data_IF_668488937201
#
_entry.id   IF_668488937201
#
_cell.length_a   1.000
_cell.length_b   1.000
_cell.length_c   1.000
_cell.angle_alpha   90.00
_cell.angle_beta   90.00
_cell.angle_gamma   90.00
#
_symmetry.space_group_name_H-M   'P 1'
#
loop_
_entity.id
_entity.type
_entity.pdbx_description
1 polymer ?
#
# COMPACT_ATOMS: atom_id res chain seq x y z
N UNK A 1 6.10 -5.46 -12.24
CA UNK A 1 4.52 -5.09 -11.74
C UNK A 1 4.23 -5.42 -10.46
N UNK A 2 3.47 -4.63 -9.91
CA UNK A 2 2.79 -4.99 -8.62
C UNK A 2 1.76 -5.24 -8.05
N UNK A 3 1.61 -6.90 -8.71
CA UNK A 3 0.25 -7.38 -9.22
C UNK A 3 -0.06 -7.81 -7.45
N UNK A 4 0.74 -7.88 -6.56
CA UNK A 4 0.72 -8.72 -5.33
C UNK A 4 0.39 -7.73 -4.39
N UNK A 5 1.05 -6.64 -4.65
CA UNK A 5 0.95 -5.38 -3.82
C UNK A 5 -0.59 -4.78 -3.88
N UNK A 6 -1.32 -4.71 -5.37
CA UNK A 6 -2.73 -4.19 -5.84
C UNK A 6 -3.04 -5.42 -5.05
N UNK A 7 -3.20 -6.76 -4.87
CA UNK A 7 -4.05 -7.82 -4.33
C UNK A 7 -4.09 -7.25 -3.26
N UNK A 8 -3.47 -7.32 -2.29
CA UNK A 8 -3.35 -7.09 -0.75
C UNK A 8 -4.04 -5.67 -0.82
N UNK A 9 -3.70 -4.62 -1.37
CA UNK A 9 -4.79 -3.28 -1.08
C UNK A 9 -5.84 -3.29 -1.54
N UNK A 10 -6.26 -4.28 -2.58
CA UNK A 10 -7.66 -4.81 -3.19
C UNK A 10 -8.51 -5.53 -1.81
N UNK A 11 -7.97 -6.35 -1.37
CA UNK A 11 -8.29 -7.00 -0.05
C UNK A 11 -8.78 -6.30 1.18
N UNK A 12 -7.54 -5.63 1.31
CA UNK A 12 -7.96 -4.80 2.39
C UNK A 12 -8.72 -3.29 2.63
N UNK A 13 -8.56 -3.15 1.29
CA UNK A 13 -9.49 -1.72 1.20
C UNK A 13 -11.25 -2.49 0.61
N UNK A 14 -10.92 -3.65 0.34
CA UNK A 14 -12.38 -4.43 -0.06
C UNK A 14 -12.77 -3.40 -1.33
N UNK A 15 -11.80 -3.18 -2.31
CA UNK A 15 -12.59 -2.64 -3.10
C UNK A 15 -12.28 -3.19 -4.94
N UNK A 16 -12.50 -3.41 -5.73
CA UNK A 16 -12.42 -4.20 -6.86
C UNK A 16 -10.91 -3.22 -7.41
N UNK A 17 -9.85 -4.11 -7.69
CA UNK A 17 -8.52 -3.74 -8.45
C UNK A 17 -8.84 -3.04 -9.85
N UNK A 18 -9.89 -2.83 -10.13
CA UNK A 18 -10.02 -1.74 -11.27
C UNK A 18 -10.46 -0.67 -11.30
N UNK A 19 -10.29 -0.26 -9.70
CA UNK A 19 -10.44 1.31 -9.15
C UNK A 19 -9.60 1.43 -8.54
N UNK A 20 -8.37 0.82 -8.31
CA UNK A 20 -6.96 1.57 -7.61
C UNK A 20 -6.29 1.59 -8.87
N UNK A 21 -4.99 2.53 -8.86
CA UNK A 21 -4.17 2.85 -9.34
C UNK A 21 -2.74 3.24 -8.79
N UNK A 22 -1.86 3.75 -9.40
CA UNK A 22 -0.64 4.60 -8.39
C UNK A 22 -0.88 5.53 -8.07
N UNK A 23 -1.85 6.27 -9.16
CA UNK A 23 -2.06 7.73 -8.17
C UNK A 23 -3.56 7.31 -6.97
N UNK A 24 -4.20 6.30 -6.71
CA UNK A 24 -5.07 6.16 -5.69
C UNK A 24 -4.37 6.89 -4.37
N UNK A 25 -4.89 7.65 -3.86
CA UNK A 25 -5.14 8.07 -2.25
C UNK A 25 -6.09 8.31 -1.62
N UNK A 26 -5.31 8.54 -0.59
CA UNK A 26 -6.93 9.44 0.69
C UNK A 26 -8.02 9.95 0.17
N UNK A 27 -7.62 11.28 -0.70
CA UNK A 27 -8.51 11.88 -0.86
C UNK A 27 -9.23 11.42 -2.12
N UNK A 28 -8.99 10.41 -2.96
CA UNK A 28 -10.14 9.97 -3.85
C UNK A 28 -10.57 8.61 -3.98
N UNK A 29 -10.08 7.96 -2.76
CA UNK A 29 -10.77 6.52 -2.32
C UNK A 29 -11.22 6.37 -1.23
N UNK A 30 -11.98 6.28 -0.38
CA UNK A 30 -13.09 6.51 0.35
C UNK A 30 -12.86 5.64 1.25
N UNK A 31 -12.76 4.30 1.04
CA UNK A 31 -12.01 3.03 2.20
C UNK A 31 -10.70 2.98 2.63
N UNK A 32 -9.72 4.22 1.90
CA UNK A 32 -8.53 4.49 2.41
C UNK A 32 -8.71 5.63 3.58
N UNK A 33 -8.80 5.06 4.76
CA UNK A 33 -8.81 5.66 6.36
C UNK A 33 -7.93 5.20 7.21
N UNK A 34 -7.43 5.86 8.06
CA UNK A 34 -6.74 5.30 9.05
C UNK A 34 -6.54 4.33 9.40
N UNK A 35 -7.88 3.64 9.99
CA UNK A 35 -8.32 2.52 10.41
C UNK A 35 -7.50 0.76 9.19
N UNK A 36 -8.44 1.26 8.09
CA UNK A 36 -7.42 0.38 7.39
C UNK A 36 -6.35 0.31 6.39
N UNK A 37 -5.41 2.03 6.75
CA UNK A 37 -4.20 1.87 6.07
C UNK A 37 -3.28 0.84 7.34
N UNK A 38 -3.55 1.48 8.42
CA UNK A 38 -2.63 -0.07 9.27
C UNK A 38 -2.93 -0.80 9.47
N UNK A 39 -3.78 -1.39 8.73
CA UNK A 39 -4.57 -2.74 8.54
C UNK A 39 -3.52 -3.06 7.08
N UNK A 40 -3.41 -2.38 6.56
CA UNK A 40 -3.06 -3.16 5.01
C UNK A 40 -1.53 -2.50 5.38
N UNK A 41 -1.15 -1.70 6.03
CA UNK A 41 0.24 -1.51 6.14
C UNK A 41 1.05 -3.37 6.87
N UNK A 42 0.61 -3.67 8.22
CA UNK A 42 0.73 -5.05 8.65
C UNK A 42 0.57 -5.77 7.69
N UNK A 43 -0.36 -6.01 6.55
CA UNK A 43 -0.59 -6.83 6.09
C UNK A 43 1.17 -7.09 5.05
N UNK A 44 1.13 -5.97 4.60
CA UNK A 44 2.24 -6.07 3.36
C UNK A 44 3.60 -5.89 4.16
N UNK A 45 3.91 -6.01 5.41
CA UNK A 45 4.51 -6.29 5.97
C UNK A 45 4.84 -7.86 6.28
N UNK A 46 3.62 -8.27 6.60
CA UNK A 46 4.03 -9.85 7.01
C UNK A 46 3.71 -10.06 5.45
N UNK A 47 3.30 -10.16 4.56
CA UNK A 47 3.56 -10.47 2.79
C UNK A 47 4.95 -10.50 2.74
N UNK A 48 5.22 -9.33 2.76
CA UNK A 48 7.04 -8.81 1.88
C UNK A 48 7.56 -9.34 3.12
N UNK A 49 7.46 -9.46 4.49
CA UNK A 49 8.71 -9.55 5.48
C UNK A 49 9.46 -8.89 5.42
N UNK A 50 9.28 -7.57 6.07
CA UNK A 50 9.49 -5.89 5.95
C UNK A 50 8.66 -5.29 7.10
N UNK A 51 9.50 -4.48 7.14
CA UNK A 51 9.23 -3.32 8.70
C UNK A 51 9.10 -1.63 7.96
N UNK A 52 8.13 -1.11 7.83
CA UNK A 52 8.21 0.31 7.74
C UNK A 52 8.23 0.87 8.60
N UNK A 53 9.28 1.69 8.89
CA UNK A 53 9.75 2.97 9.92
C UNK A 53 8.75 3.90 9.80
N UNK A 54 8.58 4.69 11.02
CA UNK A 54 7.78 5.91 10.94
C UNK A 54 8.01 6.83 9.68
N UNK A 55 8.64 7.47 9.40
CA UNK A 55 9.53 8.28 8.15
C UNK A 55 8.88 7.97 7.19
N UNK A 56 8.52 6.41 6.96
CA UNK A 56 8.23 5.79 5.84
C UNK A 56 6.58 5.93 5.48
N UNK A 57 6.01 5.41 6.55
CA UNK A 57 4.50 5.35 6.51
C UNK A 57 4.05 7.06 6.57
N UNK A 58 4.61 7.98 6.56
CA UNK A 58 4.65 9.42 6.64
C UNK A 58 4.65 9.98 5.01
N UNK A 59 5.08 9.44 4.65
CA UNK A 59 5.23 9.74 3.50
C UNK A 59 4.42 8.89 2.05
N UNK A 60 3.82 7.90 2.52
CA UNK A 60 2.65 6.96 1.58
C UNK A 60 1.81 8.22 1.63
N UNK A 61 1.61 8.64 0.41
CA UNK A 61 0.06 10.02 -0.15
C UNK A 61 -0.42 9.11 -1.10
N UNK A 62 0.17 8.26 -1.84
CA UNK A 62 -1.35 7.58 -2.77
C UNK A 62 -0.20 6.39 -3.16
N UNK A 63 -0.70 5.27 -3.78
CA UNK A 63 -0.04 3.49 -4.08
C UNK A 63 1.10 3.66 -4.38
N UNK A 64 1.35 4.50 -5.27
CA UNK A 64 2.74 4.28 -5.97
C UNK A 64 3.96 4.91 -5.14
N UNK A 65 3.52 5.36 -3.94
CA UNK A 65 4.78 5.39 -2.90
C UNK A 65 5.30 4.00 -2.29
N UNK A 66 4.06 3.10 -2.20
CA UNK A 66 4.70 1.70 -1.27
C UNK A 66 5.56 1.47 -2.23
N UNK A 67 5.71 1.78 -3.95
CA UNK A 67 6.70 0.86 -4.67
C UNK A 67 7.89 1.48 -4.28
N UNK A 68 7.97 2.81 -4.31
CA UNK A 68 9.51 3.72 -4.01
C UNK A 68 10.02 2.78 -2.56
N UNK A 69 9.23 3.05 -1.58
CA UNK A 69 9.39 2.18 -0.64
C UNK A 69 9.98 0.82 -1.06
N UNK A 70 9.25 -0.33 -1.84
CA UNK A 70 9.74 -1.67 -1.88
C UNK A 70 10.97 -1.60 -2.48
N UNK A 71 11.53 -0.32 -3.42
CA UNK A 71 12.98 -0.22 -3.85
C UNK A 71 13.89 -0.28 -3.05
N UNK A 72 13.37 0.96 -2.19
CA UNK A 72 14.15 1.43 -0.99
C UNK A 72 15.19 0.07 -0.27
N UNK A 73 13.44 -1.03 0.14
CA UNK A 73 14.15 -2.36 0.95
C UNK A 73 14.39 -3.08 -0.36
N UNK A 74 14.58 -3.26 -1.25
CA UNK A 74 15.30 -4.71 -2.24
C UNK A 74 14.29 -5.21 -2.38
N UNK A 75 13.07 -4.95 -2.27
CA UNK A 75 11.95 -5.80 -2.71
C UNK A 75 11.17 -5.56 -4.15
N UNK A 76 11.09 -7.00 -4.40
CA UNK A 76 11.15 -7.14 -6.11
C UNK A 76 9.35 -7.13 -6.51
N UNK A 77 8.77 -5.84 -6.02
CA UNK A 77 7.16 -5.82 -6.42
C UNK A 77 6.64 -5.39 -7.99
#
# INVERSE_FOLDING_TARGET
MSEKLYQIISKVFNVDDSKINDETSPENLEEWDSFNFYVLLDEIENEFNMKFDLNETLEIKKIGDFKKIFQKHRINE
#
